data_IF_286664216927
#
_entry.id   IF_286664216927
#
_cell.length_a   1.000
_cell.length_b   1.000
_cell.length_c   1.000
_cell.angle_alpha   90.00
_cell.angle_beta   90.00
_cell.angle_gamma   90.00
#
_symmetry.space_group_name_H-M   'P 1'
#
loop_
_entity.id
_entity.type
_entity.pdbx_description
1 polymer ?
#
# COMPACT_ATOMS: atom_id res chain seq x y z
N UNK A 1 -20.20 -14.72 9.91
CA UNK A 1 -19.76 -12.91 9.27
C UNK A 1 -20.98 -12.73 8.59
N UNK A 2 -21.66 -11.56 8.75
CA UNK A 2 -22.32 -10.82 7.64
C UNK A 2 -21.53 -10.07 6.65
N UNK A 3 -21.41 -10.68 5.53
CA UNK A 3 -20.40 -10.32 4.31
C UNK A 3 -20.64 -8.82 4.10
N UNK A 4 -22.07 -8.46 3.96
CA UNK A 4 -22.52 -7.46 3.50
C UNK A 4 -21.92 -6.27 4.56
N UNK A 5 -22.26 -6.61 5.81
CA UNK A 5 -22.16 -5.60 7.24
C UNK A 5 -20.38 -5.42 6.73
N UNK A 6 -19.54 -6.53 6.78
CA UNK A 6 -18.08 -6.30 7.01
C UNK A 6 -17.87 -5.35 5.44
N UNK A 7 -17.87 -5.75 4.35
CA UNK A 7 -17.36 -4.89 3.35
C UNK A 7 -17.81 -3.37 3.67
N UNK A 8 -19.40 -3.14 3.88
CA UNK A 8 -19.87 -1.86 4.07
C UNK A 8 -18.90 -1.59 4.94
N UNK A 9 -18.58 -1.95 6.90
CA UNK A 9 -17.57 -0.89 7.70
C UNK A 9 -16.29 -0.95 6.87
N UNK A 10 -15.81 -2.08 6.43
CA UNK A 10 -13.96 -1.44 5.48
C UNK A 10 -14.13 -0.66 4.69
N UNK A 11 -15.27 -0.49 3.53
CA UNK A 11 -15.65 0.44 2.60
C UNK A 11 -15.44 2.08 3.41
N UNK A 12 -16.08 1.97 4.80
CA UNK A 12 -16.59 3.44 5.61
C UNK A 12 -14.88 3.65 6.36
N UNK A 13 -14.15 2.64 6.69
CA UNK A 13 -12.71 2.82 7.56
C UNK A 13 -12.13 3.18 6.54
N UNK A 14 -12.12 2.50 5.34
CA UNK A 14 -11.06 3.35 4.25
C UNK A 14 -11.56 4.03 3.24
N UNK A 15 -12.82 4.95 3.83
CA UNK A 15 -13.03 6.36 2.86
C UNK A 15 -13.57 5.93 1.38
N UNK A 16 -13.63 4.87 1.07
CA UNK A 16 -14.45 4.60 -0.35
C UNK A 16 -15.62 5.09 -0.26
N UNK A 17 -16.50 5.10 0.50
CA UNK A 17 -18.00 5.16 0.70
C UNK A 17 -18.04 6.95 0.70
N UNK A 18 -16.95 7.54 1.75
CA UNK A 18 -17.19 8.90 2.30
C UNK A 18 -16.00 9.40 2.19
N UNK A 19 -15.45 9.98 0.94
CA UNK A 19 -13.86 10.65 0.81
C UNK A 19 -13.36 11.33 1.76
N UNK A 20 -12.31 11.56 1.83
CA UNK A 20 -11.43 12.34 3.66
C UNK A 20 -11.62 13.76 3.20
N UNK A 21 -11.68 14.30 4.02
CA UNK A 21 -11.00 15.65 4.03
C UNK A 21 -10.05 15.58 4.46
N UNK A 22 -8.85 17.31 4.03
CA UNK A 22 -7.40 17.17 4.02
C UNK A 22 -6.92 16.54 6.13
N UNK A 23 -7.80 17.22 7.21
CA UNK A 23 -7.73 16.30 8.29
C UNK A 23 -7.79 15.18 8.45
N UNK A 24 -8.60 14.32 7.75
CA UNK A 24 -9.15 12.95 8.22
C UNK A 24 -8.22 12.10 6.78
N UNK A 25 -7.44 12.80 5.76
CA UNK A 25 -6.68 12.25 4.76
C UNK A 25 -5.10 11.84 5.59
N UNK A 26 -4.84 12.71 6.63
CA UNK A 26 -3.56 12.59 7.36
C UNK A 26 -3.76 11.63 8.44
N UNK A 27 -4.76 11.32 9.10
CA UNK A 27 -4.64 10.00 10.32
C UNK A 27 -5.21 9.11 9.14
N UNK A 28 -5.79 9.07 7.93
CA UNK A 28 -6.08 7.66 6.90
C UNK A 28 -4.89 6.97 6.44
N UNK A 29 -4.20 8.23 6.26
CA UNK A 29 -2.43 8.04 5.72
C UNK A 29 -1.75 7.30 6.92
N UNK A 30 -1.67 7.85 8.09
CA UNK A 30 -0.98 7.04 9.26
C UNK A 30 -1.24 6.03 9.76
N UNK A 31 -2.88 5.37 9.09
CA UNK A 31 -3.51 4.15 9.50
C UNK A 31 -2.86 3.00 8.57
N UNK A 32 -2.85 3.70 7.30
CA UNK A 32 -2.48 2.90 6.04
C UNK A 32 -1.05 2.16 5.89
N UNK A 33 -0.15 3.64 6.70
CA UNK A 33 1.62 3.60 6.61
C UNK A 33 1.99 1.97 7.11
N UNK A 34 3.08 1.26 6.24
CA UNK A 34 3.81 2.44 5.20
C UNK A 34 3.42 2.43 4.11
N UNK A 35 2.44 3.73 3.53
CA UNK A 35 2.21 3.89 2.30
C UNK A 35 2.82 3.79 1.14
N UNK A 36 2.66 2.57 0.04
CA UNK A 36 3.59 2.47 -1.31
C UNK A 36 3.15 3.32 -1.92
N UNK A 37 3.99 3.93 -3.44
CA UNK A 37 3.57 4.37 -4.20
C UNK A 37 2.90 3.56 -5.26
N UNK A 38 1.94 4.41 -6.06
CA UNK A 38 0.98 3.74 -6.95
C UNK A 38 1.06 3.78 -8.39
N UNK A 39 2.08 4.78 -8.81
CA UNK A 39 2.84 5.13 -9.99
C UNK A 39 4.17 5.69 -9.95
N UNK A 40 4.96 4.67 -10.97
CA UNK A 40 5.96 4.97 -11.54
C UNK A 40 6.71 6.13 -12.64
N UNK A 41 5.10 6.45 -12.95
CA UNK A 41 5.18 7.94 -13.79
C UNK A 41 6.18 9.12 -13.86
N UNK A 42 6.72 9.01 -12.81
CA UNK A 42 7.82 10.72 -12.37
C UNK A 42 8.47 10.48 -11.00
N UNK A 43 9.86 10.45 -11.27
CA UNK A 43 10.80 10.23 -10.17
C UNK A 43 10.11 11.02 -8.81
N UNK A 44 10.32 10.43 -7.50
CA UNK A 44 9.78 11.14 -6.75
C UNK A 44 8.26 11.38 -6.61
N UNK A 45 7.77 10.56 -7.41
CA UNK A 45 6.26 11.42 -6.90
C UNK A 45 5.65 10.27 -5.58
N UNK A 46 5.22 11.51 -5.18
CA UNK A 46 4.72 10.77 -3.73
C UNK A 46 3.65 9.68 -3.71
N UNK A 47 3.44 8.90 -3.09
CA UNK A 47 1.91 7.83 -2.71
C UNK A 47 0.59 8.48 -3.09
N UNK A 48 -0.56 8.41 -3.67
CA UNK A 48 -1.84 9.05 -3.56
C UNK A 48 -2.84 7.51 -2.50
N UNK A 49 -3.47 8.31 -2.21
CA UNK A 49 -4.64 7.12 -1.70
C UNK A 49 -5.88 7.40 -2.84
N UNK A 50 -5.65 7.56 -3.70
CA UNK A 50 -6.59 7.30 -4.96
C UNK A 50 -8.44 7.37 -4.24
N UNK A 51 -9.48 7.28 -5.18
CA UNK A 51 -10.49 7.07 -4.59
C UNK A 51 -11.52 7.91 -3.28
N UNK A 52 -10.05 7.42 -1.86
CA UNK A 52 -9.94 8.15 -0.55
C UNK A 52 -9.75 9.21 -0.10
N UNK A 53 -9.61 10.59 -1.07
CA UNK A 53 -9.84 11.82 -1.09
C UNK A 53 -10.70 12.76 -1.45
N UNK A 54 -10.90 14.05 -0.79
CA UNK A 54 -12.15 14.81 -1.53
C UNK A 54 -11.58 15.69 -1.89
N UNK A 55 -10.40 15.83 -2.26
CA UNK A 55 -9.42 16.96 -2.96
C UNK A 55 -8.34 16.12 -4.18
N UNK A 56 -7.35 17.34 -4.62
CA UNK A 56 -6.45 16.81 -5.38
C UNK A 56 -4.86 16.10 -4.13
N UNK A 57 -5.42 14.78 -4.19
CA UNK A 57 -4.37 14.41 -3.37
C UNK A 57 -2.88 14.23 -3.72
N UNK A 58 -2.73 13.86 -4.84
CA UNK A 58 -1.32 14.17 -5.88
C UNK A 58 -0.49 15.53 -5.00
N UNK A 59 -1.62 16.45 -5.81
CA UNK A 59 -0.73 17.84 -5.06
C UNK A 59 -0.77 18.02 -3.88
N UNK A 60 -1.39 17.79 -2.83
CA UNK A 60 -1.31 17.83 -1.61
C UNK A 60 -0.42 16.99 -0.95
N UNK A 61 0.18 15.49 -1.63
CA UNK A 61 0.73 14.76 -0.95
C UNK A 61 2.84 15.46 -1.63
N UNK A 62 2.47 16.02 -2.93
CA UNK A 62 3.56 16.97 -2.82
C UNK A 62 4.22 17.56 -1.95
N UNK A 63 3.12 18.63 -1.56
CA UNK A 63 3.59 19.75 -0.41
C UNK A 63 4.19 18.63 1.32
N UNK A 64 3.33 17.51 1.35
CA UNK A 64 3.67 17.29 2.46
C UNK A 64 5.43 16.43 2.25
N UNK A 65 5.78 16.40 1.09
CA UNK A 65 6.85 15.48 1.30
C UNK A 65 8.15 16.99 1.27
N UNK A 66 7.54 18.25 0.36
CA UNK A 66 8.79 18.81 0.35
C UNK A 66 8.53 19.75 2.10
N UNK A 67 7.69 19.91 2.67
CA UNK A 67 7.38 20.11 4.21
C UNK A 67 7.84 19.16 5.07
N UNK A 68 8.67 18.40 4.66
CA UNK A 68 8.94 16.78 5.33
C UNK A 68 8.22 16.08 6.52
N UNK A 69 6.62 16.49 6.22
CA UNK A 69 5.79 16.17 6.71
C UNK A 69 5.54 14.40 6.39
N UNK A 70 5.75 14.32 4.84
CA UNK A 70 5.64 12.33 4.74
C UNK A 70 7.24 12.40 4.25
N UNK A 71 8.13 11.37 4.63
CA UNK A 71 9.22 11.28 4.25
C UNK A 71 9.35 9.40 3.29
N UNK A 72 10.29 9.24 2.89
CA UNK A 72 10.46 8.56 1.96
C UNK A 72 11.74 7.61 2.52
N UNK A 73 11.63 6.18 2.47
CA UNK A 73 12.22 5.63 3.03
C UNK A 73 12.05 4.19 2.82
N UNK A 74 13.32 3.74 3.16
CA UNK A 74 12.92 1.64 3.33
C UNK A 74 12.05 1.06 4.60
N UNK A 75 10.54 1.71 4.82
CA UNK A 75 9.91 1.20 5.90
C UNK A 75 9.27 0.11 6.32
N UNK A 76 9.32 -1.06 4.67
CA UNK A 76 8.72 -1.80 4.84
C UNK A 76 9.38 -2.88 4.75
N UNK A 77 10.89 -3.82 5.65
CA UNK A 77 11.40 -4.72 5.03
C UNK A 77 12.11 -4.49 3.91
N UNK A 78 12.36 -3.42 3.46
CA UNK A 78 13.23 -3.13 2.43
C UNK A 78 12.78 -2.52 1.16
N UNK A 79 11.21 -2.38 1.16
CA UNK A 79 10.38 -1.81 0.15
C UNK A 79 10.78 -0.12 0.54
N UNK A 80 10.22 0.33 -0.90
CA UNK A 80 10.08 1.63 -0.45
C UNK A 80 8.46 2.32 -0.04
N UNK A 81 8.63 2.75 0.70
CA UNK A 81 7.03 3.55 0.99
C UNK A 81 7.28 4.89 1.54
N UNK A 82 6.02 5.60 1.78
CA UNK A 82 5.99 6.72 3.02
C UNK A 82 5.74 6.56 4.05
N UNK A 83 5.92 7.24 5.09
CA UNK A 83 5.55 7.39 6.59
C UNK A 83 5.79 8.91 6.78
N UNK A 84 4.70 9.41 7.89
CA UNK A 84 4.84 10.68 8.40
C UNK A 84 5.52 10.47 8.98
N UNK A 85 6.85 11.60 9.47
CA UNK A 85 7.66 11.80 9.71
C UNK A 85 8.38 11.75 11.62
N UNK A 86 6.91 11.98 12.06
CA UNK A 86 6.18 11.88 13.29
C UNK A 86 6.26 10.45 13.46
N UNK A 87 5.99 9.47 12.73
CA UNK A 87 6.17 8.21 13.17
C UNK A 87 7.50 7.49 12.76
N UNK A 88 8.50 7.86 12.37
CA UNK A 88 9.87 7.66 12.37
C UNK A 88 10.30 6.22 13.29
N UNK A 89 10.21 7.06 14.71
CA UNK A 89 10.51 6.03 16.02
C UNK A 89 9.17 4.89 16.09
N UNK A 90 8.50 4.81 15.28
CA UNK A 90 7.49 3.22 15.70
C UNK A 90 7.87 2.75 14.04
N UNK A 91 8.21 3.24 13.21
CA UNK A 91 8.49 2.44 11.97
C UNK A 91 10.12 1.99 12.21
N UNK A 92 11.07 2.57 12.78
CA UNK A 92 12.39 2.60 13.28
C UNK A 92 12.35 1.16 14.18
N UNK A 93 11.51 1.24 14.94
CA UNK A 93 11.07 -0.12 16.42
C UNK A 93 11.03 -1.49 15.39
N UNK A 94 10.16 -1.31 14.63
CA UNK A 94 9.74 -2.11 13.65
C UNK A 94 10.80 -3.26 12.52
N UNK A 95 11.24 -2.33 12.30
CA UNK A 95 12.07 -2.16 11.01
C UNK A 95 13.49 -2.31 10.59
N UNK A 96 14.19 -1.52 11.31
CA UNK A 96 15.60 -1.36 11.67
C UNK A 96 16.12 -2.05 11.94
N UNK A 97 17.21 -2.21 10.83
CA UNK A 97 18.76 -3.59 11.38
C UNK A 97 19.78 -3.50 11.85
N UNK A 98 19.88 -3.63 13.14
CA UNK A 98 21.11 -3.67 13.98
C UNK A 98 21.87 -5.09 13.17
N UNK A 99 22.86 -4.15 12.83
CA UNK A 99 24.43 -4.99 12.27
C UNK A 99 25.34 -4.03 11.96
N UNK A 100 26.79 -4.36 12.36
CA UNK A 100 27.80 -3.46 11.63
C UNK A 100 28.05 -3.10 10.67
N UNK A 101 28.38 -2.02 10.66
CA UNK A 101 29.07 -1.50 9.63
C UNK A 101 29.93 -1.98 8.63
N UNK A 102 30.22 -1.48 7.27
CA UNK A 102 31.33 -1.89 6.46
C UNK A 102 32.05 -0.78 6.28
N UNK A 103 32.80 -0.70 5.87
CA UNK A 103 33.74 0.85 5.84
C UNK A 103 33.46 1.57 4.86
N UNK A 104 32.54 0.63 3.87
CA UNK A 104 31.88 1.71 2.74
C UNK A 104 30.96 2.48 3.36
N UNK A 105 30.04 1.77 4.38
CA UNK A 105 28.85 2.41 5.08
C UNK A 105 29.21 3.03 5.72
N UNK A 106 30.17 3.28 6.70
CA UNK A 106 31.20 4.28 7.39
C UNK A 106 31.69 5.13 6.66
N UNK A 107 32.06 5.44 5.80
CA UNK A 107 32.53 6.28 5.19
C UNK A 107 31.37 7.39 4.32
N UNK A 108 30.69 6.75 3.81
CA UNK A 108 29.71 7.63 2.89
C UNK A 108 28.66 8.22 4.28
N UNK A 109 28.27 7.35 5.21
CA UNK A 109 27.57 8.01 6.49
C UNK A 109 28.47 9.03 7.25
N UNK A 110 30.06 9.27 7.52
CA UNK A 110 30.81 10.26 8.28
C UNK A 110 30.53 11.32 7.20
N UNK A 111 30.93 11.21 5.98
CA UNK A 111 30.71 12.20 4.43
C UNK A 111 29.35 12.57 4.58
N UNK A 112 28.32 12.47 4.97
CA UNK A 112 26.95 13.01 5.02
C UNK A 112 26.81 14.23 6.24
N UNK A 113 27.52 13.14 7.11
CA UNK A 113 27.26 13.72 8.11
C UNK A 113 28.40 15.01 8.55
N UNK A 114 28.74 15.42 7.59
CA UNK A 114 30.29 16.33 7.47
C UNK A 114 30.08 16.97 6.89
N UNK A 115 29.40 16.88 5.41
CA UNK A 115 29.24 17.90 4.58
C UNK A 115 27.77 17.85 4.00
N UNK A 116 26.54 17.44 4.63
CA UNK A 116 25.42 17.56 4.16
C UNK A 116 24.47 16.35 2.99
N UNK A 117 23.25 16.76 2.85
CA UNK A 117 22.99 15.98 2.05
C UNK A 117 23.66 15.79 0.51
N UNK A 118 23.52 15.23 -0.24
CA UNK A 118 24.16 15.22 -1.27
C UNK A 118 23.80 13.76 -2.57
N UNK A 119 23.96 13.83 -3.51
CA UNK A 119 23.59 12.91 -4.57
C UNK A 119 24.87 11.56 -4.60
N UNK A 120 24.65 10.79 -5.60
CA UNK A 120 25.11 9.46 -5.46
C UNK A 120 26.54 10.10 -6.58
N UNK A 121 26.11 11.06 -7.02
CA UNK A 121 27.16 11.72 -8.24
C UNK A 121 28.02 12.62 -7.70
N UNK A 122 27.71 13.07 -6.33
CA UNK A 122 28.77 14.28 -5.56
C UNK A 122 29.41 13.36 -5.09
N UNK A 123 28.80 12.26 -4.60
CA UNK A 123 29.89 11.39 -3.42
C UNK A 123 30.61 10.51 -4.21
N UNK A 124 30.40 10.26 -5.32
CA UNK A 124 31.76 9.81 -6.74
C UNK A 124 32.64 10.72 -6.42
N UNK A 125 32.59 12.19 -6.58
CA UNK A 125 33.85 12.69 -6.33
C UNK A 125 34.36 12.95 -5.17
N UNK A 126 33.96 13.17 -4.31
CA UNK A 126 34.58 12.88 -2.52
C UNK A 126 35.03 11.08 -2.74
N UNK A 127 34.48 10.35 -3.02
CA UNK A 127 34.84 9.06 -2.34
C UNK A 127 35.51 8.54 -3.36
N UNK A 128 36.00 8.26 -5.00
CA UNK A 128 36.27 7.78 -5.85
C UNK A 128 35.74 6.54 -6.03
N UNK A 129 34.64 6.27 -5.38
CA UNK A 129 33.91 4.97 -5.08
C UNK A 129 32.74 5.26 -6.45
N UNK A 130 32.77 3.63 -7.02
CA UNK A 130 31.58 3.45 -8.17
C UNK A 130 30.10 3.24 -7.77
N UNK A 131 29.51 4.02 -8.83
CA UNK A 131 27.64 3.92 -8.24
C UNK A 131 27.04 2.47 -7.80
N UNK A 132 27.70 1.78 -8.09
CA UNK A 132 27.60 -0.04 -7.87
C UNK A 132 28.03 -0.45 -6.72
N UNK A 133 28.69 0.71 -5.84
CA UNK A 133 28.93 0.08 -4.42
C UNK A 133 28.95 1.35 -3.71
N UNK A 134 28.57 2.96 -3.92
CA UNK A 134 27.75 3.29 -3.14
C UNK A 134 26.25 3.20 -2.71
N UNK A 135 25.32 3.12 -3.90
CA UNK A 135 24.25 2.67 -3.80
C UNK A 135 23.50 1.20 -2.92
N UNK A 136 24.27 0.40 -2.88
CA UNK A 136 23.59 -0.98 -1.61
C UNK A 136 24.16 -0.28 -0.41
N UNK A 137 25.52 0.60 -0.65
CA UNK A 137 25.73 0.76 0.79
C UNK A 137 24.71 1.92 1.47
N UNK A 138 24.35 2.89 0.61
CA UNK A 138 23.08 3.90 1.10
C UNK A 138 21.82 3.06 1.20
N UNK A 139 21.75 1.78 0.50
CA UNK A 139 20.16 1.42 0.80
C UNK A 139 20.63 0.48 2.13
N UNK A 140 21.92 0.44 2.64
CA UNK A 140 22.36 -0.72 3.98
C UNK A 140 22.40 0.72 4.93
N UNK A 141 22.18 1.60 4.76
CA UNK A 141 22.27 2.81 5.56
C UNK A 141 20.63 3.41 6.05
N UNK A 142 19.74 2.99 4.94
CA UNK A 142 18.42 3.52 4.55
C UNK A 142 17.89 2.41 5.48
N UNK A 143 18.23 1.04 5.93
CA UNK A 143 17.38 -0.26 6.62
C UNK A 143 18.05 -0.24 8.06
N UNK A 144 19.14 1.07 8.50
CA UNK A 144 19.15 1.29 9.42
C UNK A 144 18.81 2.41 10.39
N UNK A 145 18.14 3.23 9.38
CA UNK A 145 17.26 4.64 9.83
C UNK A 145 18.62 5.49 10.09
N UNK A 146 19.67 5.31 9.05
CA UNK A 146 20.42 6.83 9.26
C UNK A 146 20.29 7.55 8.63
N UNK A 147 20.06 7.18 7.14
CA UNK A 147 19.99 8.11 5.84
C UNK A 147 18.34 7.63 5.36
N UNK A 148 18.10 9.00 4.58
CA UNK A 148 16.97 8.58 3.85
C UNK A 148 17.22 9.17 2.36
N UNK A 149 16.04 8.57 1.35
CA UNK A 149 16.60 9.37 0.40
C UNK A 149 15.48 10.40 -0.33
N UNK A 150 15.36 11.70 -0.69
CA UNK A 150 14.23 12.27 -1.71
C UNK A 150 14.79 12.85 -2.74
N UNK A 151 13.16 13.13 -4.10
CA UNK A 151 13.81 13.73 -5.09
C UNK A 151 12.78 14.96 -5.54
N UNK A 152 13.64 16.00 -5.15
CA UNK A 152 13.47 17.65 -5.03
C UNK A 152 12.81 17.89 -6.30
N UNK A 153 13.40 17.56 -7.44
CA UNK A 153 13.44 18.24 -8.90
C UNK A 153 12.64 17.47 -9.75
N UNK A 154 12.25 16.26 -9.69
CA UNK A 154 11.68 15.01 -10.20
C UNK A 154 12.91 14.76 -11.26
N UNK A 155 14.11 14.69 -10.82
CA UNK A 155 14.87 14.07 -11.48
C UNK A 155 15.27 12.87 -10.76
N UNK A 156 15.99 11.76 -11.60
CA UNK A 156 16.25 10.78 -11.46
C UNK A 156 17.48 10.49 -10.30
N UNK A 157 18.20 11.71 -10.68
CA UNK A 157 19.78 11.63 -9.40
C UNK A 157 18.54 12.18 -7.84
N UNK A 158 19.06 11.14 -6.57
CA UNK A 158 18.39 11.34 -5.18
C UNK A 158 19.13 11.85 -4.41
N UNK A 159 19.03 13.10 -3.70
CA UNK A 159 19.98 13.97 -2.32
C UNK A 159 19.79 12.41 -1.28
N UNK A 160 20.56 12.22 -0.63
CA UNK A 160 20.71 11.39 0.41
C UNK A 160 20.88 12.14 1.81
N UNK A 161 20.39 12.19 2.68
CA UNK A 161 19.95 12.88 3.88
C UNK A 161 19.83 12.29 5.23
N UNK A 162 21.15 12.71 6.08
CA UNK A 162 20.94 12.05 7.34
C UNK A 162 19.80 12.10 7.97
N UNK A 163 19.19 11.08 8.97
CA UNK A 163 18.17 11.27 9.55
C UNK A 163 18.20 12.50 10.82
N UNK A 164 19.42 12.38 11.53
CA UNK A 164 19.94 12.93 12.37
C UNK A 164 19.80 14.41 12.33
N UNK A 165 20.25 14.52 10.90
CA UNK A 165 20.14 16.10 10.60
C UNK A 165 18.51 16.75 10.60
N UNK A 166 17.95 15.96 9.78
CA UNK A 166 16.86 16.43 9.63
C UNK A 166 15.70 16.40 10.75
N UNK A 167 15.81 15.17 11.54
CA UNK A 167 15.07 14.88 12.72
C UNK A 167 16.10 15.01 13.72
N UNK A 168 16.56 15.89 14.57
CA UNK A 168 17.24 16.18 15.50
C UNK A 168 16.69 15.39 17.21
N UNK A 169 15.74 15.64 17.08
CA UNK A 169 14.74 15.42 18.21
C UNK A 169 13.80 13.85 18.20
N UNK A 170 14.08 13.00 17.28
CA UNK A 170 13.83 11.54 17.09
C UNK A 170 14.40 10.56 17.63
N UNK A 171 13.65 9.98 18.65
CA UNK A 171 14.49 9.21 19.80
C UNK A 171 13.92 7.73 19.14
N UNK A 172 14.62 6.99 18.42
CA UNK A 172 14.87 5.83 17.44
C UNK A 172 14.76 4.49 18.32
N UNK A 173 15.36 5.01 19.77
CA UNK A 173 14.70 4.10 20.70
C UNK A 173 13.79 3.69 21.30
N UNK A 174 12.83 4.67 21.22
CA UNK A 174 11.41 5.18 21.77
C UNK A 174 10.49 3.95 22.66
N UNK A 175 10.20 3.22 21.26
CA UNK A 175 9.49 2.19 21.10
C UNK A 175 10.47 0.50 21.58
N UNK A 176 9.66 -0.24 22.04
CA UNK A 176 10.19 -1.91 21.72
C UNK A 176 9.14 -1.81 20.48
N UNK A 177 10.07 -3.07 20.10
CA UNK A 177 9.42 -3.99 18.59
C UNK A 177 8.20 -4.46 19.16
N UNK A 178 7.55 -4.72 20.23
CA UNK A 178 7.18 -5.59 20.53
C UNK A 178 5.34 -4.42 20.71
N UNK A 179 5.73 -3.44 21.22
CA UNK A 179 4.86 -2.12 21.22
C UNK A 179 4.36 -1.77 20.36
N UNK A 180 5.71 -1.29 18.96
CA UNK A 180 5.58 -1.14 17.88
C UNK A 180 4.39 -2.13 16.58
N UNK A 181 4.83 -3.19 16.68
CA UNK A 181 3.97 -3.74 15.98
C UNK A 181 2.66 -4.00 16.08
N UNK A 182 2.63 -4.08 17.71
CA UNK A 182 1.17 -4.17 18.46
C UNK A 182 0.56 -2.83 18.06
N UNK A 183 0.94 -2.19 17.86
CA UNK A 183 -0.02 -0.46 17.59
C UNK A 183 0.21 -1.02 15.84
N UNK A 184 1.12 -0.90 14.85
CA UNK A 184 0.55 -0.99 13.49
C UNK A 184 -0.19 -2.47 13.22
N UNK A 185 -0.47 -3.40 14.06
CA UNK A 185 -1.97 -4.27 14.03
C UNK A 185 -2.85 -3.87 14.33
N UNK A 186 -3.03 -3.16 15.48
CA UNK A 186 -4.10 -2.07 15.87
C UNK A 186 -4.64 -1.24 14.47
N UNK A 187 -3.91 -0.91 13.74
CA UNK A 187 -4.33 -0.21 13.11
C UNK A 187 -4.59 -0.39 11.77
N UNK A 188 -3.92 -1.58 11.26
CA UNK A 188 -4.45 -2.45 10.39
C UNK A 188 -6.04 -3.58 10.46
N UNK A 189 -6.12 -4.51 11.70
CA UNK A 189 -7.64 -4.49 11.97
C UNK A 189 -8.85 -3.80 11.68
N UNK A 190 -8.46 -2.11 12.36
CA UNK A 190 -9.29 -1.15 12.15
C UNK A 190 -9.93 -0.85 11.00
N UNK A 191 -8.71 -0.92 9.69
CA UNK A 191 -8.78 -0.90 8.52
C UNK A 191 -9.49 -1.65 7.79
N UNK A 192 -8.72 -3.12 7.90
CA UNK A 192 -9.77 -4.21 7.42
C UNK A 192 -10.20 -4.97 7.99
N UNK A 193 -11.15 -4.44 9.13
CA UNK A 193 -12.74 -5.71 10.04
C UNK A 193 -11.98 -6.78 10.38
N UNK A 194 -11.84 -7.27 9.46
CA UNK A 194 -11.18 -9.01 9.81
C UNK A 194 -9.79 -9.25 8.96
N UNK A 195 -9.29 -9.75 10.12
CA UNK A 195 -7.82 -10.08 9.42
C UNK A 195 -7.35 -11.70 9.86
N UNK A 196 -6.38 -12.39 9.33
CA UNK A 196 -5.89 -13.09 9.19
C UNK A 196 -4.18 -12.67 9.58
N UNK A 197 -3.27 -13.51 9.62
CA UNK A 197 -1.96 -13.68 9.77
C UNK A 197 -1.21 -13.75 8.38
N UNK A 198 -2.13 -14.29 7.63
CA UNK A 198 -1.24 -13.96 6.05
C UNK A 198 -1.53 -12.43 5.89
N UNK A 199 -2.99 -12.04 6.04
CA UNK A 199 -2.84 -10.54 5.82
C UNK A 199 -1.82 -9.79 6.29
N UNK A 200 -1.61 -9.49 7.40
CA UNK A 200 -0.70 -9.13 8.22
C UNK A 200 0.78 -9.13 7.69
N UNK A 201 0.91 -10.48 7.18
CA UNK A 201 2.29 -10.98 6.74
C UNK A 201 2.74 -10.22 5.20
N UNK A 202 1.49 -10.52 4.65
CA UNK A 202 1.62 -9.92 3.40
C UNK A 202 1.73 -8.32 3.17
N UNK A 203 1.06 -7.52 4.09
CA UNK A 203 1.39 -6.24 4.26
C UNK A 203 2.76 -5.85 4.68
N UNK A 204 2.82 -5.83 6.48
CA UNK A 204 3.95 -5.63 6.69
C UNK A 204 5.28 -6.50 6.86
N UNK A 205 5.30 -7.59 5.66
CA UNK A 205 6.54 -8.31 5.89
C UNK A 205 7.07 -8.70 7.30
N UNK A 206 6.37 -8.88 8.10
CA UNK A 206 6.79 -8.89 9.08
C UNK A 206 7.43 -10.89 9.37
N UNK A 207 7.91 -11.79 9.96
CA UNK A 207 7.86 -12.83 10.63
C UNK A 207 6.74 -13.38 10.95
N UNK A 208 6.58 -14.42 10.39
CA UNK A 208 4.86 -15.00 11.11
C UNK A 208 4.86 -15.22 11.98
N UNK A 209 5.80 -15.47 12.92
CA UNK A 209 6.41 -16.28 14.66
C UNK A 209 5.92 -14.64 15.12
N UNK A 210 6.25 -13.65 14.57
CA UNK A 210 6.53 -12.24 15.71
C UNK A 210 4.88 -11.68 15.52
N UNK A 211 3.95 -12.00 14.10
CA UNK A 211 3.07 -11.76 13.60
C UNK A 211 1.90 -12.42 15.03
N UNK A 212 2.15 -14.03 14.78
CA UNK A 212 1.67 -14.52 16.05
C UNK A 212 1.68 -14.18 17.51
N UNK A 213 3.00 -13.96 17.83
CA UNK A 213 2.88 -13.57 18.87
C UNK A 213 2.34 -11.88 19.33
N UNK A 214 2.00 -10.78 18.29
CA UNK A 214 1.22 -10.19 18.56
C UNK A 214 -0.36 -10.12 18.67
N UNK A 215 -0.81 -11.08 18.03
CA UNK A 215 -2.30 -11.20 17.54
C UNK A 215 -2.48 -11.97 18.84
N UNK A 216 -1.67 -13.03 19.40
CA UNK A 216 -2.12 -13.58 21.31
C UNK A 216 -2.35 -12.78 22.17
N UNK A 217 -1.32 -11.39 21.89
CA UNK A 217 -0.83 -10.20 22.76
C UNK A 217 -2.46 -9.68 22.94
N UNK A 218 -2.68 -9.28 21.50
CA UNK A 218 -3.95 -8.78 21.49
C UNK A 218 -5.29 -9.27 21.87
N UNK A 219 -5.29 -10.78 21.37
CA UNK A 219 -6.49 -11.42 22.43
C UNK A 219 -6.08 -11.33 23.61
N UNK A 220 -5.07 -11.82 24.39
CA UNK A 220 -5.06 -11.70 25.24
C UNK A 220 -5.35 -10.36 26.66
N UNK A 221 -5.05 -9.05 25.94
CA UNK A 221 -5.53 -7.61 26.21
C UNK A 221 -7.01 -7.54 26.02
N UNK A 222 -7.81 -8.30 25.40
CA UNK A 222 -9.09 -8.33 24.82
C UNK A 222 -9.27 -7.12 23.71
N UNK A 223 -8.36 -6.94 22.61
CA UNK A 223 -8.52 -5.92 21.51
C UNK A 223 -9.03 -6.60 20.66
N UNK A 224 -8.62 -7.78 20.41
CA UNK A 224 -9.19 -8.77 19.22
C UNK A 224 -9.91 -9.96 19.80
N UNK A 225 -11.07 -10.79 19.23
CA UNK A 225 -11.64 -11.42 19.42
C UNK A 225 -11.58 -12.49 18.06
N UNK A 226 -10.68 -14.05 18.44
CA UNK A 226 -10.84 -15.11 17.13
C UNK A 226 -12.38 -15.09 16.70
N UNK A 227 -12.29 -15.21 15.91
CA UNK A 227 -13.63 -15.08 14.69
C UNK A 227 -13.25 -15.67 13.17
N UNK A 228 -14.23 -16.76 12.98
CA UNK A 228 -14.21 -17.60 11.57
C UNK A 228 -12.62 -17.75 11.00
N UNK A 229 -12.13 -18.37 11.90
CA UNK A 229 -10.27 -18.69 11.36
C UNK A 229 -9.29 -17.30 11.12
N UNK A 230 -9.53 -16.24 11.70
CA UNK A 230 -9.07 -14.91 11.82
C UNK A 230 -9.33 -14.05 13.40
N UNK A 231 -9.38 -12.72 12.82
CA UNK A 231 -9.52 -11.81 14.43
C UNK A 231 -10.14 -10.70 13.65
N UNK A 232 -10.88 -10.36 14.92
CA UNK A 232 -12.22 -8.99 14.50
C UNK A 232 -11.61 -7.81 15.57
N UNK A 233 -11.87 -6.81 16.03
CA UNK A 233 -11.55 -6.08 17.24
C UNK A 233 -13.13 -6.44 17.42
N UNK A 234 -12.92 -6.74 18.89
CA UNK A 234 -14.20 -7.00 19.83
C UNK A 234 -14.95 -6.09 20.25
N UNK A 235 -15.13 -4.70 19.91
CA UNK A 235 -16.37 -3.52 19.46
C UNK A 235 -16.63 -3.92 18.36
N UNK A 236 -16.03 -4.49 17.08
CA UNK A 236 -16.63 -4.77 15.51
C UNK A 236 -17.88 -5.82 16.07
N UNK A 237 -17.61 -6.72 16.69
CA UNK A 237 -17.80 -7.91 16.50
C UNK A 237 -20.00 -7.59 16.68
N UNK A 238 -20.96 -6.86 17.13
CA UNK A 238 -22.06 -6.44 17.24
C UNK A 238 -22.17 -6.05 16.38
N UNK A 239 -21.27 -5.52 15.02
CA UNK A 239 -21.84 -4.56 14.18
C UNK A 239 -21.49 -5.80 12.66
N UNK A 240 -21.21 -6.76 12.72
CA UNK A 240 -21.04 -7.68 12.11
C UNK A 240 -22.00 -9.31 11.94
N UNK A 241 -22.75 -9.33 13.60
CA UNK A 241 -23.68 -9.72 13.55
C UNK A 241 -25.27 -9.31 13.60
N UNK A 242 -25.17 -8.36 13.51
CA UNK A 242 -26.35 -7.46 12.95
C UNK A 242 -27.61 -8.78 11.83
N UNK A 243 -28.84 -8.39 11.68
CA UNK A 243 -29.10 -8.31 10.07
C UNK A 243 -28.93 -8.24 9.00
N UNK A 244 -28.58 -8.37 8.10
CA UNK A 244 -28.21 -7.97 6.42
C UNK A 244 -29.38 -6.52 6.71
N UNK A 245 -28.62 -5.54 6.25
CA UNK A 245 -29.62 -4.24 5.88
C UNK A 245 -30.23 -4.76 4.35
N UNK A 246 -31.52 -4.25 4.25
CA UNK A 246 -31.76 -4.15 2.73
C UNK A 246 -30.94 -3.97 2.14
N UNK A 247 -30.35 -4.40 1.17
CA UNK A 247 -29.79 -3.84 0.32
C UNK A 247 -30.06 -3.04 -1.28
N UNK A 248 -29.70 -1.64 -1.47
CA UNK A 248 -30.59 -1.08 -2.12
C UNK A 248 -30.09 -1.89 -3.51
N UNK A 249 -31.08 -2.26 -4.86
CA UNK A 249 -30.46 -3.16 -5.65
C UNK A 249 -30.08 -2.35 -6.93
N UNK A 250 -29.92 -0.68 -6.95
CA UNK A 250 -29.49 -0.35 -8.25
C UNK A 250 -27.90 -0.12 -8.58
N UNK A 251 -26.89 0.26 -7.75
CA UNK A 251 -25.99 0.84 -7.96
C UNK A 251 -24.67 0.52 -7.86
N UNK A 252 -23.81 -0.32 -8.34
CA UNK A 252 -22.80 -0.88 -8.16
C UNK A 252 -21.77 0.56 -7.92
N UNK A 253 -20.65 -0.11 -7.18
CA UNK A 253 -19.73 0.38 -6.63
C UNK A 253 -18.29 -0.25 -7.21
N UNK A 254 -17.80 0.72 -8.22
CA UNK A 254 -16.54 -0.07 -8.73
C UNK A 254 -14.84 0.99 -8.43
N UNK A 255 -14.22 0.03 -8.41
CA UNK A 255 -12.74 0.85 -7.79
C UNK A 255 -11.89 -0.12 -8.88
N UNK A 256 -11.17 0.79 -9.49
CA UNK A 256 -9.95 0.07 -10.04
C UNK A 256 -8.43 0.10 -9.04
N UNK A 257 -8.47 -0.56 -8.05
CA UNK A 257 -6.58 -0.74 -7.19
C UNK A 257 -5.58 -1.03 -7.68
N UNK A 258 -4.83 -0.19 -8.18
CA UNK A 258 -3.67 -0.42 -8.42
C UNK A 258 -2.82 -1.85 -7.36
N UNK A 259 -1.87 -2.46 -8.03
CA UNK A 259 -0.91 -3.40 -6.71
C UNK A 259 -0.33 -2.79 -5.93
N UNK A 260 -0.32 -1.67 -5.57
CA UNK A 260 0.38 -0.89 -4.74
C UNK A 260 -0.63 -0.65 -3.86
N UNK A 261 -1.74 -0.59 -4.11
CA UNK A 261 -3.08 -0.09 -2.64
C UNK A 261 -2.82 -0.84 -1.75
N UNK A 262 -3.23 -0.36 -0.26
CA UNK A 262 -3.45 -0.56 0.75
C UNK A 262 -4.15 -2.13 0.98
N UNK A 263 -5.22 -1.74 0.42
CA UNK A 263 -6.26 -3.14 0.60
C UNK A 263 -5.87 -4.29 -0.21
N UNK A 264 -5.27 -4.15 -1.54
CA UNK A 264 -4.50 -5.36 -2.58
C UNK A 264 -3.41 -5.76 -1.99
N UNK A 265 -2.46 -5.44 -0.70
CA UNK A 265 -1.27 -5.31 -0.46
C UNK A 265 -1.69 -6.70 0.81
N UNK A 266 -2.78 -5.84 1.29
CA UNK A 266 -3.32 -6.59 2.79
C UNK A 266 -3.28 -8.00 1.95
N UNK A 267 -4.03 -8.05 0.91
CA UNK A 267 -4.40 -9.40 0.22
C UNK A 267 -3.95 -10.24 -0.18
N UNK A 268 -3.15 -9.99 -1.23
CA UNK A 268 -1.81 -10.16 -2.07
C UNK A 268 -1.22 -11.23 -2.39
N UNK A 269 -1.90 -11.66 -1.01
CA UNK A 269 -1.08 -13.46 -0.66
C UNK A 269 -2.00 -14.10 -1.50
N UNK A 270 -3.14 -14.19 -1.26
CA UNK A 270 -4.73 -14.87 -2.21
C UNK A 270 -4.49 -14.10 -3.72
N UNK A 271 -4.68 -12.83 -4.25
CA UNK A 271 -5.17 -12.31 -5.02
C UNK A 271 -3.97 -12.48 -6.48
N UNK A 272 -3.06 -13.15 -5.97
CA UNK A 272 -2.01 -13.20 -7.19
C UNK A 272 -1.86 -14.45 -7.18
N UNK A 273 -2.74 -15.67 -6.59
CA UNK A 273 -3.05 -16.94 -7.19
C UNK A 273 -4.32 -17.09 -8.04
N UNK A 274 -5.28 -16.05 -7.13
CA UNK A 274 -6.87 -15.89 -7.90
C UNK A 274 -6.69 -15.52 -8.85
N UNK A 275 -6.15 -13.96 -9.28
CA UNK A 275 -6.42 -13.66 -10.68
C UNK A 275 -4.91 -13.71 -11.66
N UNK A 276 -4.24 -15.08 -11.22
CA UNK A 276 -3.34 -15.04 -12.40
C UNK A 276 -3.63 -15.23 -13.71
N UNK A 277 -3.00 -14.91 -14.78
CA UNK A 277 -3.30 -14.85 -16.34
C UNK A 277 -1.86 -15.18 -16.86
N UNK A 278 -1.86 -15.81 -18.14
CA UNK A 278 -0.94 -16.63 -18.21
C UNK A 278 -0.15 -15.58 -19.58
N UNK A 279 -0.95 -15.07 -20.07
CA UNK A 279 -0.67 -14.27 -21.11
C UNK A 279 0.04 -12.24 -20.80
N UNK A 280 -0.67 -11.91 -19.81
CA UNK A 280 -0.70 -10.54 -19.20
C UNK A 280 -0.34 -10.18 -17.91
N UNK A 281 0.03 -9.20 -17.41
CA UNK A 281 -0.05 -8.94 -16.22
C UNK A 281 -1.03 -8.20 -15.36
N UNK A 282 -1.57 -8.65 -14.62
CA UNK A 282 -1.93 -8.09 -13.40
C UNK A 282 -1.95 -6.91 -12.98
N UNK A 283 -2.66 -5.31 -13.88
CA UNK A 283 -1.97 -4.34 -13.81
C UNK A 283 -3.22 -3.67 -12.48
N UNK A 284 -4.26 -4.42 -12.07
CA UNK A 284 -4.81 -3.42 -11.17
C UNK A 284 -5.73 -4.53 -10.67
N UNK A 285 -6.58 -4.65 -9.72
CA UNK A 285 -8.40 -5.13 -9.47
C UNK A 285 -8.79 -4.24 -8.90
N UNK A 286 -9.83 -5.21 -9.39
CA UNK A 286 -11.81 -4.45 -9.51
C UNK A 286 -12.25 -5.15 -7.89
N UNK A 287 -12.49 -3.57 -7.08
CA UNK A 287 -13.16 -4.18 -6.28
C UNK A 287 -14.90 -3.54 -6.50
N UNK A 288 -15.55 -4.57 -6.95
CA UNK A 288 -17.13 -4.37 -6.94
C UNK A 288 -17.79 -4.29 -5.61
N UNK A 289 -18.52 -3.27 -5.03
CA UNK A 289 -19.43 -3.82 -3.93
C UNK A 289 -18.54 -4.08 -2.70
N UNK A 290 -17.21 -3.34 -2.55
CA UNK A 290 -16.75 -3.68 -1.64
C UNK A 290 -15.66 -5.09 -1.96
N UNK A 291 -15.56 -6.35 -2.49
CA UNK A 291 -15.53 -7.45 -2.80
C UNK A 291 -14.34 -7.38 -4.07
N UNK A 292 -13.41 -7.85 -4.29
CA UNK A 292 -12.03 -8.26 -5.18
C UNK A 292 -13.38 -9.30 -6.19
N UNK A 293 -13.80 -8.72 -7.42
CA UNK A 293 -13.83 -9.36 -8.14
C UNK A 293 -13.45 -9.90 -9.99
N UNK A 294 -12.50 -9.12 -10.22
CA UNK A 294 -12.44 -9.25 -11.15
C UNK A 294 -10.44 -8.17 -11.33
N UNK A 295 -9.84 -7.87 -12.62
CA UNK A 295 -8.52 -7.65 -12.68
C UNK A 295 -8.59 -6.70 -13.78
N UNK A 296 -7.65 -5.71 -13.99
CA UNK A 296 -7.11 -5.30 -15.22
C UNK A 296 -5.85 -6.13 -15.94
N UNK A 297 -6.02 -6.62 -17.26
CA UNK A 297 -4.90 -7.15 -17.60
C UNK A 297 -4.18 -6.16 -18.58
N UNK A 298 -2.75 -6.19 -18.41
CA UNK A 298 -1.85 -5.68 -19.85
C UNK A 298 -0.54 -6.05 -19.25
N UNK A 299 0.14 -4.52 -19.94
CA UNK A 299 1.51 -5.01 -19.98
C UNK A 299 2.04 -3.71 -19.57
N UNK A 300 2.92 -3.47 -18.16
CA UNK A 300 3.84 -2.35 -18.13
C UNK A 300 5.13 -2.38 -18.62
N UNK A 301 5.51 -1.59 -19.49
CA UNK A 301 6.98 -1.43 -20.09
C UNK A 301 7.06 0.06 -19.84
N UNK A 302 7.87 0.54 -18.74
CA UNK A 302 8.66 1.65 -19.08
C UNK A 302 7.95 3.11 -19.15
N UNK A 303 6.64 2.89 -19.27
CA UNK A 303 5.93 3.93 -20.22
C UNK A 303 4.60 4.02 -19.81
N UNK A 304 3.79 4.25 -21.26
CA UNK A 304 2.54 4.25 -20.23
C UNK A 304 2.66 2.45 -20.64
N UNK A 305 0.81 2.35 -19.79
CA UNK A 305 0.64 1.30 -19.54
C UNK A 305 -0.30 0.89 -20.65
N UNK A 306 0.07 -0.74 -21.40
CA UNK A 306 -0.95 -1.31 -22.46
C UNK A 306 -2.18 -1.93 -21.60
N UNK A 307 -3.08 -1.14 -21.71
CA UNK A 307 -4.34 -1.83 -21.24
C UNK A 307 -4.83 -2.94 -22.40
N UNK A 308 -5.12 -4.43 -21.84
CA UNK A 308 -5.46 -5.94 -22.93
C UNK A 308 -6.65 -5.67 -22.83
N UNK A 309 -6.84 -5.98 -21.84
CA UNK A 309 -8.64 -6.34 -21.18
C UNK A 309 -9.01 -6.32 -19.74
N UNK A 310 -10.17 -6.86 -18.92
CA UNK A 310 -10.88 -6.76 -18.08
C UNK A 310 -11.40 -8.03 -17.73
N UNK A 311 -10.97 -8.96 -16.67
CA UNK A 311 -11.77 -10.03 -16.38
C UNK A 311 -12.47 -10.16 -15.26
N UNK A 312 -13.15 -10.51 -15.38
CA UNK A 312 -14.06 -11.23 -14.04
C UNK A 312 -14.09 -11.96 -13.36
N UNK A 313 -14.62 -12.63 -12.17
CA UNK A 313 -14.85 -13.74 -11.76
C UNK A 313 -15.76 -13.56 -10.96
N UNK A 314 -16.74 -15.04 -10.76
CA UNK A 314 -17.97 -15.00 -9.97
C UNK A 314 -18.29 -14.89 -8.69
N UNK A 315 -18.35 -14.76 -8.12
CA UNK A 315 -18.63 -15.30 -6.11
C UNK A 315 -19.24 -16.57 -6.32
N UNK A 316 -18.73 -17.47 -5.61
CA UNK A 316 -18.94 -18.80 -5.68
C UNK A 316 -18.76 -18.86 -4.49
N UNK A 317 -20.33 -19.31 -3.45
CA UNK A 317 -20.27 -19.47 -1.99
C UNK A 317 -19.66 -20.60 -1.41
N UNK A 318 -18.52 -20.64 -1.13
CA UNK A 318 -17.46 -21.57 -0.07
C UNK A 318 -16.87 -22.36 -1.34
N UNK A 319 -16.49 -22.09 -2.49
CA UNK A 319 -15.57 -22.10 -3.70
C UNK A 319 -14.68 -21.41 -3.96
N UNK A 320 -13.53 -21.59 -4.48
CA UNK A 320 -12.38 -20.67 -5.05
C UNK A 320 -13.31 -19.82 -6.51
N UNK A 321 -13.08 -18.75 -6.63
CA UNK A 321 -13.61 -18.14 -7.37
C UNK A 321 -13.59 -18.48 -8.96
N UNK A 322 -14.41 -18.68 -9.76
CA UNK A 322 -14.17 -19.07 -10.52
C UNK A 322 -14.31 -17.75 -11.84
N UNK A 323 -13.33 -17.63 -12.96
CA UNK A 323 -13.16 -16.94 -14.23
C UNK A 323 -14.71 -16.62 -14.47
N UNK A 324 -15.62 -16.04 -15.00
CA UNK A 324 -16.56 -15.53 -15.98
C UNK A 324 -16.24 -16.04 -17.30
N UNK A 325 -16.49 -17.02 -17.50
CA UNK A 325 -16.36 -16.90 -19.17
C UNK A 325 -17.91 -16.65 -20.10
N UNK A 326 -17.35 -15.92 -21.00
CA UNK A 326 -18.63 -15.33 -21.76
C UNK A 326 -20.30 -16.03 -21.54
N UNK A 327 -20.23 -17.04 -21.38
CA UNK A 327 -21.82 -17.61 -21.51
C UNK A 327 -22.23 -17.65 -20.83
N UNK A 328 -21.91 -17.33 -19.39
CA UNK A 328 -22.60 -17.39 -17.82
C UNK A 328 -22.93 -16.21 -17.63
N UNK A 329 -22.42 -14.78 -17.77
CA UNK A 329 -22.02 -13.63 -16.85
C UNK A 329 -23.06 -12.71 -17.70
N UNK A 330 -23.74 -12.59 -18.58
CA UNK A 330 -24.17 -11.42 -19.73
C UNK A 330 -24.87 -10.46 -19.11
N UNK A 331 -25.47 -10.73 -18.07
CA UNK A 331 -26.08 -9.73 -17.02
C UNK A 331 -25.90 -9.13 -16.02
N UNK A 332 -24.75 -9.85 -15.45
CA UNK A 332 -23.68 -8.81 -15.18
C UNK A 332 -22.59 -8.43 -15.72
N UNK A 333 -22.28 -9.11 -16.64
CA UNK A 333 -21.72 -8.74 -17.93
C UNK A 333 -21.89 -7.00 -17.83
N UNK A 334 -23.02 -7.10 -18.66
CA UNK A 334 -23.35 -5.78 -18.91
C UNK A 334 -24.07 -5.11 -18.04
N UNK A 335 -24.39 -4.96 -17.19
CA UNK A 335 -24.68 -4.21 -15.31
C UNK A 335 -23.39 -3.54 -15.16
N UNK A 336 -22.60 -3.95 -15.56
CA UNK A 336 -20.78 -3.28 -14.85
C UNK A 336 -20.43 -3.05 -15.89
N UNK A 337 -20.48 -3.42 -17.33
CA UNK A 337 -19.20 -2.42 -17.97
C UNK A 337 -19.37 -1.19 -18.04
N UNK A 338 -20.31 -0.31 -18.32
CA UNK A 338 -20.48 1.49 -18.20
C UNK A 338 -19.24 1.77 -16.88
N UNK A 339 -19.87 1.12 -15.26
CA UNK A 339 -18.95 1.39 -14.25
C UNK A 339 -17.66 1.15 -14.72
N UNK A 340 -17.98 -0.06 -14.89
CA UNK A 340 -16.16 -0.70 -14.52
C UNK A 340 -15.31 0.35 -16.03
N UNK A 341 -15.58 0.86 -16.89
CA UNK A 341 -15.03 1.65 -18.04
C UNK A 341 -14.85 2.90 -17.76
N UNK A 342 -15.60 3.49 -16.58
CA UNK A 342 -15.68 5.02 -16.12
C UNK A 342 -14.52 4.73 -15.38
N UNK A 343 -14.40 3.88 -14.45
CA UNK A 343 -13.44 3.23 -13.70
C UNK A 343 -11.99 3.07 -14.06
N UNK A 344 -11.68 2.58 -15.46
CA UNK A 344 -10.46 2.74 -15.91
C UNK A 344 -9.99 3.67 -16.51
N UNK A 345 -10.99 4.54 -16.74
CA UNK A 345 -11.00 5.69 -17.75
C UNK A 345 -10.31 6.76 -16.60
N UNK A 346 -11.41 6.83 -15.22
CA UNK A 346 -10.57 7.97 -14.09
C UNK A 346 -9.25 7.12 -13.73
N UNK A 347 -8.60 6.52 -13.54
CA UNK A 347 -7.38 5.97 -13.45
C UNK A 347 -6.03 5.97 -14.66
N UNK A 348 -6.46 5.51 -15.45
CA UNK A 348 -5.76 5.95 -16.85
C UNK A 348 -6.58 6.34 -18.16
N UNK A 349 -5.43 7.83 -18.53
CA UNK A 349 -5.99 8.57 -19.18
C UNK A 349 -6.20 7.84 -21.32
N UNK A 350 -7.44 7.63 -21.42
CA UNK A 350 -7.66 6.77 -22.53
C UNK A 350 -7.09 7.28 -23.73
N UNK A 351 -6.60 8.68 -23.87
CA UNK A 351 -5.78 9.24 -25.21
C UNK A 351 -4.50 8.03 -25.21
N UNK A 352 -3.27 8.04 -23.95
CA UNK A 352 -2.53 7.40 -23.65
C UNK A 352 -2.20 5.80 -23.39
N UNK A 353 -3.38 5.53 -22.90
CA UNK A 353 -3.59 4.13 -22.37
C UNK A 353 -4.93 3.62 -22.75
N UNK A 354 -5.37 3.71 -24.06
CA UNK A 354 -6.63 2.92 -24.42
C UNK A 354 -7.13 1.85 -23.64
N UNK A 355 -8.15 1.20 -23.09
CA UNK A 355 -8.23 0.16 -22.69
C UNK A 355 -9.22 -0.84 -24.13
N UNK A 356 -8.07 -1.95 -24.44
CA UNK A 356 -8.17 -2.50 -25.93
C UNK A 356 -9.75 -3.52 -25.72
N UNK A 357 -10.06 -4.34 -24.52
CA UNK A 357 -11.03 -5.01 -24.79
C UNK A 357 -11.60 -5.36 -23.14
N UNK A 358 -12.84 -5.66 -23.40
CA UNK A 358 -13.94 -6.00 -22.27
C UNK A 358 -14.53 -7.22 -22.41
N UNK A 359 -13.91 -8.30 -21.49
CA UNK A 359 -14.15 -9.95 -21.59
C UNK A 359 -13.64 -10.41 -22.91
N UNK A 360 -12.84 -9.42 -23.30
CA UNK A 360 -12.36 -10.93 -24.67
C UNK A 360 -13.09 -9.89 -26.10
N UNK A 361 -14.00 -9.28 -25.41
CA UNK A 361 -14.88 -8.21 -26.67
C UNK A 361 -13.84 -7.13 -26.70
N UNK A 362 -13.38 -6.61 -28.31
CA UNK A 362 -13.22 -5.18 -28.47
C UNK A 362 -13.94 -3.72 -27.93
N UNK A 363 -13.68 -2.83 -27.08
CA UNK A 363 -14.33 -1.82 -26.42
C UNK A 363 -14.88 -0.70 -27.74
#
# INVERSE_FOLDING_TARGET
MNQHAYRKLRMERQHFTKPASKKQYGELFKQMSPVLCVYWSCPGSPPELLYRAAFDDSRYCYKMRESRTIIKGRFQNGNIAYIYADELELFAAVYRKDRPFTDTEQELYDLLQREGPMTIHVMKEFTGLLAKEITPALHRLQEKFLVFEDQTDNEWDRAWYPFESEFPDADLDRYTKEAAAEELVRRFVWLNVWIDAAMVRSFYRLPLKEIKGVLERLVSDETLEPYEGGYIRREDLPLLEGEPAEVPEKNHTVFVLHRNDFLVKSNEHWLKDTFRHLKYDVLGYLLIDGAFRGCLLGHFRNGPFELEDVALWAETEGEEPVCLKNESADGLKEALKEDILNAVELLYDPEISPLKRYMGEMV
#
